data_IF_134040633490
#
_entry.id   IF_134040633490
#
_cell.length_a   1.000
_cell.length_b   1.000
_cell.length_c   1.000
_cell.angle_alpha   90.00
_cell.angle_beta   90.00
_cell.angle_gamma   90.00
#
_symmetry.space_group_name_H-M   'P 1'
#
loop_
_entity.id
_entity.type
_entity.pdbx_description
1 polymer ?
#
# COMPACT_ATOMS: atom_id res chain seq x y z
N UNK A 1 -25.06 11.02 59.30
CA UNK A 1 -25.37 11.88 58.61
C UNK A 1 -24.74 13.43 57.79
N UNK A 2 -23.75 13.59 58.24
CA UNK A 2 -22.72 14.92 57.90
C UNK A 2 -21.89 14.09 56.31
N UNK A 3 -21.87 13.00 56.33
CA UNK A 3 -21.24 12.01 55.37
C UNK A 3 -22.25 12.12 53.78
N UNK A 4 -23.52 12.00 54.47
CA UNK A 4 -24.70 12.41 53.49
C UNK A 4 -25.04 13.77 52.63
N UNK A 5 -24.73 14.50 53.59
CA UNK A 5 -25.00 15.85 53.10
C UNK A 5 -23.54 16.52 52.29
N UNK A 6 -22.44 15.87 52.88
CA UNK A 6 -21.52 16.57 51.64
C UNK A 6 -21.80 15.40 50.51
N UNK A 7 -22.09 14.62 50.40
CA UNK A 7 -21.93 13.63 49.12
C UNK A 7 -23.16 14.17 48.56
N UNK A 8 -24.90 14.93 49.02
CA UNK A 8 -25.51 16.31 48.14
C UNK A 8 -25.05 17.01 47.77
N UNK A 9 -24.31 17.59 48.26
CA UNK A 9 -23.68 19.17 48.41
C UNK A 9 -22.41 19.17 46.82
N UNK A 10 -22.07 17.90 46.72
CA UNK A 10 -21.04 17.62 45.35
C UNK A 10 -21.52 17.28 44.34
N UNK A 11 -22.96 16.24 45.03
CA UNK A 11 -23.85 16.29 43.60
C UNK A 11 -24.53 16.76 42.78
N UNK A 12 -25.14 17.86 43.75
CA UNK A 12 -25.85 19.36 43.20
C UNK A 12 -24.79 20.62 42.78
N UNK A 13 -23.33 20.48 43.15
CA UNK A 13 -22.13 20.71 42.31
C UNK A 13 -22.24 20.42 41.06
N UNK A 14 -21.99 19.22 41.18
CA UNK A 14 -21.61 18.49 39.57
C UNK A 14 -22.84 18.83 38.85
N UNK A 15 -24.26 18.58 38.77
CA UNK A 15 -25.09 18.86 38.39
C UNK A 15 -25.15 20.23 37.70
N UNK A 16 -25.03 21.21 38.90
CA UNK A 16 -24.71 22.76 37.84
C UNK A 16 -24.18 22.99 37.12
N UNK A 17 -22.87 22.39 37.32
CA UNK A 17 -21.60 22.52 36.20
C UNK A 17 -21.80 21.65 34.39
N UNK A 18 -22.59 20.67 34.74
CA UNK A 18 -23.28 19.88 33.77
C UNK A 18 -24.11 21.07 32.84
N UNK A 19 -25.64 21.96 34.04
CA UNK A 19 -26.18 22.35 32.95
C UNK A 19 -25.28 23.88 32.81
N UNK A 20 -24.67 24.27 33.19
CA UNK A 20 -23.77 24.96 32.70
C UNK A 20 -22.99 25.15 31.45
N UNK A 21 -22.67 23.68 30.81
CA UNK A 21 -21.93 23.23 30.25
C UNK A 21 -22.83 23.10 29.26
N UNK A 22 -24.16 22.34 29.40
CA UNK A 22 -25.38 22.16 28.17
C UNK A 22 -25.49 23.84 27.46
N UNK A 23 -25.93 24.36 28.74
CA UNK A 23 -26.09 26.26 28.17
C UNK A 23 -25.05 26.84 27.26
N UNK A 24 -23.99 26.62 27.95
CA UNK A 24 -22.96 26.86 26.36
C UNK A 24 -22.60 25.75 25.41
N UNK A 25 -23.03 24.70 25.45
CA UNK A 25 -22.66 23.94 24.12
C UNK A 25 -24.34 24.64 23.21
N UNK A 26 -25.52 24.99 23.66
CA UNK A 26 -26.30 25.59 23.17
C UNK A 26 -26.48 26.96 22.92
N UNK A 27 -25.66 27.76 23.37
CA UNK A 27 -25.08 28.95 23.17
C UNK A 27 -24.32 28.95 21.75
N UNK A 28 -23.31 27.52 21.44
CA UNK A 28 -22.37 28.15 20.75
C UNK A 28 -22.61 27.25 19.18
N UNK A 29 -23.59 26.27 19.50
CA UNK A 29 -24.43 25.70 18.08
C UNK A 29 -25.68 26.83 17.41
N UNK A 30 -25.84 27.34 18.47
CA UNK A 30 -26.64 28.45 17.63
C UNK A 30 -26.12 29.69 17.21
N UNK A 31 -25.14 29.96 18.12
CA UNK A 31 -23.95 30.87 17.05
C UNK A 31 -23.54 30.42 16.07
N UNK A 32 -22.95 28.96 15.65
CA UNK A 32 -22.64 28.52 14.64
C UNK A 32 -23.99 28.79 13.16
N UNK A 33 -24.98 28.23 13.68
CA UNK A 33 -26.04 28.64 13.14
C UNK A 33 -26.36 29.66 12.23
N UNK A 34 -26.02 31.03 13.10
CA UNK A 34 -26.34 31.88 12.57
C UNK A 34 -24.60 32.59 11.80
N UNK A 35 -24.01 32.44 12.44
CA UNK A 35 -22.18 32.01 11.56
C UNK A 35 -22.35 32.55 10.21
N UNK A 36 -22.17 33.57 9.89
CA UNK A 36 -22.38 33.91 8.25
C UNK A 36 -20.79 33.49 7.54
N UNK A 37 -19.59 33.58 8.33
CA UNK A 37 -18.50 33.46 8.06
C UNK A 37 -18.19 31.72 8.39
N UNK A 38 -17.09 31.36 7.72
CA UNK A 38 -16.78 29.95 7.56
C UNK A 38 -16.16 29.25 8.82
N UNK A 39 -14.98 30.86 9.15
CA UNK A 39 -13.48 30.59 9.98
C UNK A 39 -14.88 30.56 11.38
N UNK A 40 -15.61 31.55 11.78
CA UNK A 40 -16.30 31.55 13.17
C UNK A 40 -16.93 30.41 13.16
N UNK A 41 -18.19 29.98 12.51
CA UNK A 41 -18.86 28.32 12.36
C UNK A 41 -17.80 27.52 12.73
N UNK A 42 -16.36 26.95 11.92
CA UNK A 42 -15.48 26.21 12.42
C UNK A 42 -15.07 26.33 13.45
N UNK A 43 -14.85 27.27 14.28
CA UNK A 43 -14.35 27.64 15.48
C UNK A 43 -15.60 27.47 16.68
N UNK A 44 -16.70 27.53 16.62
CA UNK A 44 -17.85 27.35 17.06
C UNK A 44 -18.15 26.25 17.60
N UNK A 45 -17.95 25.19 16.36
CA UNK A 45 -18.34 23.78 16.30
C UNK A 45 -16.73 23.02 16.97
N UNK A 46 -15.89 23.39 16.93
CA UNK A 46 -14.69 22.97 17.63
C UNK A 46 -14.94 23.18 18.92
N UNK A 47 -15.33 24.04 19.58
CA UNK A 47 -15.54 24.19 21.04
C UNK A 47 -16.54 23.57 21.40
N UNK A 48 -17.58 23.48 20.56
CA UNK A 48 -19.05 22.32 20.80
C UNK A 48 -18.16 20.69 20.99
N UNK A 49 -17.61 20.27 19.91
CA UNK A 49 -16.89 18.72 19.89
C UNK A 49 -16.16 18.84 21.25
N UNK A 50 -14.97 19.82 21.75
CA UNK A 50 -14.65 19.59 22.68
C UNK A 50 -15.19 19.50 23.96
N UNK A 51 -16.39 20.19 24.37
CA UNK A 51 -16.85 20.60 24.95
C UNK A 51 -18.33 19.07 25.41
N UNK A 52 -18.78 18.15 24.08
CA UNK A 52 -19.57 17.54 24.05
C UNK A 52 -18.66 16.09 24.51
N UNK A 53 -17.31 15.84 23.90
CA UNK A 53 -17.00 14.66 23.65
C UNK A 53 -16.10 14.72 25.02
N UNK A 54 -15.42 15.54 25.75
CA UNK A 54 -14.62 15.45 27.26
C UNK A 54 -15.76 15.18 28.18
N UNK A 55 -17.15 15.74 28.11
CA UNK A 55 -18.26 15.54 29.16
C UNK A 55 -18.81 14.72 28.92
N UNK A 56 -18.90 13.76 28.16
CA UNK A 56 -19.50 12.70 27.89
C UNK A 56 -21.21 12.64 27.12
N UNK A 57 -21.67 13.90 26.92
CA UNK A 57 -22.79 14.40 26.77
C UNK A 57 -22.84 14.87 24.98
N UNK A 58 -22.47 13.90 24.39
CA UNK A 58 -22.39 13.56 23.11
C UNK A 58 -23.91 13.13 22.40
N UNK A 59 -24.64 12.23 23.07
CA UNK A 59 -25.75 12.13 22.60
C UNK A 59 -27.09 13.03 23.03
N UNK A 60 -26.99 13.75 23.28
CA UNK A 60 -27.72 15.16 23.81
C UNK A 60 -27.81 15.87 22.65
N UNK A 61 -26.76 15.93 21.63
CA UNK A 61 -26.23 17.35 20.80
C UNK A 61 -25.70 16.28 19.47
N UNK A 62 -26.84 15.09 19.49
CA UNK A 62 -25.36 14.23 18.19
C UNK A 62 -26.01 14.96 16.68
N UNK A 63 -27.67 15.04 16.51
CA UNK A 63 -28.35 15.13 15.31
C UNK A 63 -28.02 16.96 15.51
N UNK A 64 -28.20 17.85 15.97
CA UNK A 64 -27.64 19.09 16.06
C UNK A 64 -26.50 19.42 15.17
N UNK A 65 -25.30 18.65 15.66
CA UNK A 65 -23.70 18.52 14.94
C UNK A 65 -23.90 18.08 13.64
N UNK A 66 -24.65 17.01 12.91
CA UNK A 66 -24.81 16.32 12.30
C UNK A 66 -25.60 16.96 11.40
N UNK A 67 -26.70 17.84 12.11
CA UNK A 67 -27.25 18.58 10.63
C UNK A 67 -26.40 20.13 10.25
N UNK A 68 -25.07 20.15 10.52
CA UNK A 68 -24.20 20.53 9.52
C UNK A 68 -24.06 20.24 8.56
N UNK A 69 -24.16 18.95 8.91
CA UNK A 69 -23.50 17.54 6.76
C UNK A 69 -23.87 18.57 5.69
N UNK A 70 -24.84 19.40 5.46
CA UNK A 70 -25.01 20.03 4.42
C UNK A 70 -24.66 21.57 4.37
N UNK A 71 -24.00 21.63 5.05
CA UNK A 71 -23.86 23.35 4.99
C UNK A 71 -22.64 23.66 3.73
N UNK A 72 -22.80 24.88 3.30
CA UNK A 72 -22.62 25.35 1.81
C UNK A 72 -20.72 25.40 1.97
N UNK A 73 -20.70 25.66 3.48
CA UNK A 73 -19.00 25.66 3.53
C UNK A 73 -18.50 24.45 3.70
N UNK A 74 -17.15 24.34 3.11
CA UNK A 74 -16.13 23.00 2.73
C UNK A 74 -15.86 22.74 3.88
N UNK A 75 -15.39 23.78 4.82
CA UNK A 75 -14.47 23.03 5.88
C UNK A 75 -15.30 22.65 7.27
N UNK A 76 -16.79 23.61 7.19
CA UNK A 76 -18.11 22.71 7.76
C UNK A 76 -18.13 21.51 7.55
N UNK A 77 -18.14 21.01 6.81
CA UNK A 77 -18.83 19.64 6.10
C UNK A 77 -17.95 18.88 6.49
N UNK A 78 -16.14 18.91 6.46
CA UNK A 78 -15.07 18.64 6.91
C UNK A 78 -14.78 18.34 8.32
N UNK A 79 -15.12 19.31 9.17
CA UNK A 79 -15.52 19.58 10.79
C UNK A 79 -16.25 17.95 10.91
N UNK A 80 -17.35 17.83 10.34
CA UNK A 80 -18.59 17.09 10.69
C UNK A 80 -18.01 15.86 10.25
N UNK A 81 -17.01 15.25 9.37
CA UNK A 81 -16.61 13.95 8.99
C UNK A 81 -15.48 13.73 9.89
N UNK A 82 -15.12 15.11 10.41
CA UNK A 82 -13.81 14.72 11.34
C UNK A 82 -14.38 14.89 12.96
N UNK A 83 -15.57 15.26 12.96
CA UNK A 83 -16.62 15.20 14.70
C UNK A 83 -16.62 13.67 14.42
N UNK A 84 -17.63 12.83 13.16
CA UNK A 84 -17.66 11.60 13.04
C UNK A 84 -16.51 10.46 13.74
N UNK A 85 -15.55 11.21 13.17
CA UNK A 85 -14.07 10.51 13.66
C UNK A 85 -13.69 9.92 14.92
N UNK A 86 -13.95 11.28 15.59
CA UNK A 86 -13.72 11.58 16.73
C UNK A 86 -14.46 10.88 17.77
N UNK A 87 -15.80 10.82 17.70
CA UNK A 87 -17.12 10.55 18.23
C UNK A 87 -16.68 9.03 18.47
N UNK A 88 -16.65 8.08 17.10
CA UNK A 88 -16.55 6.64 16.93
C UNK A 88 -15.36 6.09 17.63
N UNK A 89 -14.28 7.18 17.24
CA UNK A 89 -12.82 6.84 18.56
C UNK A 89 -12.81 6.32 19.81
N UNK A 90 -13.96 7.65 20.41
CA UNK A 90 -13.86 8.18 21.91
C UNK A 90 -15.22 6.72 22.45
N UNK A 91 -16.29 6.59 21.50
CA UNK A 91 -17.06 5.60 21.62
C UNK A 91 -17.95 4.41 20.50
N UNK A 92 -17.23 3.31 20.26
CA UNK A 92 -17.53 2.93 19.00
C UNK A 92 -19.20 2.38 18.79
N UNK A 93 -20.09 2.63 19.66
CA UNK A 93 -21.42 2.67 19.90
C UNK A 93 -21.88 3.41 19.25
N UNK A 94 -21.39 4.40 18.54
CA UNK A 94 -21.84 5.67 17.85
C UNK A 94 -21.50 5.09 16.30
N UNK A 95 -21.20 4.19 15.81
CA UNK A 95 -21.05 3.19 14.97
C UNK A 95 -22.21 3.73 13.57
N UNK A 96 -23.75 2.65 14.59
CA UNK A 96 -24.55 2.58 13.97
C UNK A 96 -25.90 4.03 13.46
N UNK A 97 -25.38 4.72 14.46
CA UNK A 97 -26.19 6.11 14.01
C UNK A 97 -25.59 6.96 13.40
N UNK A 98 -23.71 6.63 13.47
CA UNK A 98 -23.08 8.19 12.21
C UNK A 98 -22.68 7.10 10.77
N UNK A 99 -22.75 6.06 9.89
CA UNK A 99 -22.39 5.53 9.26
C UNK A 99 -22.85 6.18 8.24
N UNK A 100 -24.36 6.08 8.25
CA UNK A 100 -24.91 6.52 6.83
C UNK A 100 -24.51 7.99 6.46
N UNK A 101 -24.05 8.73 7.30
CA UNK A 101 -23.52 10.16 7.24
C UNK A 101 -22.34 10.21 6.47
N UNK A 102 -21.34 9.02 6.99
CA UNK A 102 -20.09 8.76 6.11
C UNK A 102 -20.31 8.03 4.87
N UNK A 103 -21.34 7.60 4.91
CA UNK A 103 -22.10 6.91 3.36
C UNK A 103 -22.35 8.25 2.36
N UNK A 104 -22.93 9.00 3.11
CA UNK A 104 -23.03 10.52 2.16
C UNK A 104 -22.00 11.45 1.84
N UNK A 105 -21.37 11.28 2.70
CA UNK A 105 -20.15 12.35 2.71
C UNK A 105 -19.05 11.81 1.64
N UNK A 106 -18.90 10.50 1.43
CA UNK A 106 -18.05 9.74 0.08
C UNK A 106 -18.92 9.84 -0.48
N UNK A 107 -19.91 9.84 -0.78
CA UNK A 107 -20.56 10.23 -2.43
C UNK A 107 -20.90 12.09 -2.35
N UNK A 108 -20.06 13.21 -1.48
CA UNK A 108 -20.40 14.66 -1.56
C UNK A 108 -19.49 15.13 -3.24
N UNK A 109 -20.39 16.12 -3.75
CA UNK A 109 -19.67 16.17 -5.01
C UNK A 109 -18.59 17.41 -4.80
N UNK A 110 -18.07 17.63 -3.44
CA UNK A 110 -16.90 18.38 -3.51
C UNK A 110 -15.26 17.06 -2.73
N UNK A 111 -14.95 17.06 -3.59
CA UNK A 111 -13.68 16.48 -3.72
C UNK A 111 -13.11 16.02 -2.10
N UNK A 112 -12.73 17.96 -1.73
CA UNK A 112 -12.11 17.38 -0.34
C UNK A 112 -12.96 17.10 0.56
N UNK A 113 -14.31 16.97 0.44
CA UNK A 113 -14.81 16.26 1.36
C UNK A 113 -14.65 14.78 1.48
N UNK A 114 -14.84 14.18 -0.21
CA UNK A 114 -14.64 12.77 -0.25
C UNK A 114 -13.13 12.49 0.21
N UNK A 115 -11.96 13.38 0.10
CA UNK A 115 -10.68 12.74 0.59
C UNK A 115 -11.00 12.86 2.21
N UNK A 116 -11.31 13.78 2.83
CA UNK A 116 -11.78 13.62 4.10
C UNK A 116 -12.40 12.72 4.95
N UNK A 117 -13.28 12.19 4.07
CA UNK A 117 -14.04 11.19 4.61
C UNK A 117 -13.04 9.49 4.52
N UNK A 118 -12.54 9.23 2.89
CA UNK A 118 -11.82 8.27 3.11
C UNK A 118 -10.49 8.52 4.43
N UNK A 119 -10.08 9.48 4.47
CA UNK A 119 -8.94 9.63 5.57
C UNK A 119 -9.84 9.13 7.09
N UNK A 120 -11.11 10.22 7.45
CA UNK A 120 -11.82 9.26 8.47
C UNK A 120 -12.21 7.79 8.55
N UNK A 121 -12.71 7.06 7.78
CA UNK A 121 -12.33 5.75 7.28
C UNK A 121 -11.27 5.41 7.90
N UNK A 122 -10.15 5.33 7.22
CA UNK A 122 -9.08 4.81 7.00
C UNK A 122 -8.70 4.89 8.47
N UNK A 123 -8.99 5.99 9.49
CA UNK A 123 -8.38 5.52 10.96
C UNK A 123 -9.44 5.00 11.67
N UNK A 124 -11.10 4.78 11.20
CA UNK A 124 -11.82 4.50 11.74
C UNK A 124 -12.18 3.00 12.04
N UNK A 125 -11.45 2.24 10.66
CA UNK A 125 -11.50 0.86 9.65
C UNK A 125 -11.45 -0.12 10.88
N UNK A 126 -9.89 0.21 12.15
CA UNK A 126 -9.49 -0.98 13.06
C UNK A 126 -10.52 -0.90 14.24
N UNK A 127 -11.13 0.48 14.30
CA UNK A 127 -12.09 0.41 15.53
C UNK A 127 -13.45 -0.43 15.43
N UNK A 128 -14.04 -0.21 13.86
CA UNK A 128 -14.76 -0.75 13.59
C UNK A 128 -14.79 -2.54 13.81
N UNK A 129 -13.40 -2.58 13.08
CA UNK A 129 -13.67 -4.21 13.24
C UNK A 129 -13.38 -4.61 14.94
N UNK A 130 -12.63 -3.87 15.35
CA UNK A 130 -12.61 -4.34 16.96
C UNK A 130 -14.01 -4.31 17.12
N UNK A 131 -14.79 -3.48 17.07
CA UNK A 131 -15.95 -3.16 17.75
C UNK A 131 -17.26 -4.50 17.26
N UNK A 132 -17.20 -4.77 15.75
CA UNK A 132 -17.91 -5.74 15.42
C UNK A 132 -17.58 -7.01 15.53
N UNK A 133 -16.28 -6.92 15.81
CA UNK A 133 -15.88 -8.88 16.77
C UNK A 133 -16.69 -9.23 18.09
N UNK A 134 -17.17 -8.05 18.86
CA UNK A 134 -17.51 -7.76 19.85
C UNK A 134 -19.13 -7.78 20.84
N UNK A 135 -19.41 -6.71 19.60
CA UNK A 135 -20.79 -6.42 19.66
C UNK A 135 -22.07 -7.39 19.50
N UNK A 136 -23.26 -7.53 20.53
CA UNK A 136 -23.99 -7.87 20.28
C UNK A 136 -24.68 -7.99 19.08
N UNK A 137 -24.93 -8.91 18.06
CA UNK A 137 -25.38 -9.16 16.52
C UNK A 137 -26.89 -8.43 17.12
N UNK A 138 -27.70 -7.70 16.32
CA UNK A 138 -28.92 -7.04 16.35
C UNK A 138 -29.48 -6.33 14.57
N UNK A 139 -30.01 -6.18 14.65
CA UNK A 139 -31.02 -6.62 13.31
C UNK A 139 -29.92 -4.60 12.66
N UNK A 140 -30.03 -3.61 13.39
CA UNK A 140 -29.39 -2.56 13.18
C UNK A 140 -27.52 -2.69 13.22
N UNK A 141 -26.91 -3.58 13.67
CA UNK A 141 -25.43 -3.71 13.38
C UNK A 141 -25.73 -4.82 12.24
N UNK A 142 -26.35 -5.45 11.87
CA UNK A 142 -26.29 -6.23 10.62
C UNK A 142 -26.40 -5.10 9.20
N UNK A 143 -27.46 -4.03 9.53
CA UNK A 143 -26.93 -2.86 8.63
C UNK A 143 -26.34 -1.97 8.43
N UNK A 144 -25.83 -1.80 9.56
CA UNK A 144 -24.13 -1.04 9.98
C UNK A 144 -23.29 -1.81 9.07
N UNK A 145 -23.33 -3.06 9.54
CA UNK A 145 -22.26 -3.49 8.54
C UNK A 145 -21.73 -4.00 7.44
N UNK A 146 -23.22 -4.34 6.80
CA UNK A 146 -23.87 -3.62 5.24
C UNK A 146 -23.28 -2.74 5.14
N UNK A 147 -23.74 -1.01 4.97
CA UNK A 147 -23.19 0.15 5.00
C UNK A 147 -21.61 0.12 4.53
N UNK A 148 -21.17 -0.25 6.03
CA UNK A 148 -19.85 -0.08 5.54
C UNK A 148 -18.67 -0.83 5.01
N UNK A 149 -19.40 -2.17 4.63
CA UNK A 149 -18.99 -3.27 3.61
C UNK A 149 -19.22 -2.28 2.09
N UNK A 150 -20.30 -1.38 1.72
CA UNK A 150 -20.50 -1.01 0.42
C UNK A 150 -19.54 0.33 0.58
N UNK A 151 -19.59 1.08 1.78
CA UNK A 151 -18.54 2.15 1.67
C UNK A 151 -17.05 1.52 0.78
N UNK A 152 -16.53 0.71 1.78
CA UNK A 152 -15.32 0.45 1.66
C UNK A 152 -14.59 -0.65 0.33
N UNK A 153 -16.11 -0.92 -0.56
CA UNK A 153 -16.26 -1.48 -1.71
C UNK A 153 -16.02 -0.15 -2.68
N UNK A 154 -16.84 0.81 -2.49
CA UNK A 154 -17.28 1.97 -3.36
C UNK A 154 -15.32 2.97 -3.35
N UNK A 155 -15.20 2.85 -2.18
CA UNK A 155 -13.41 3.38 -1.61
C UNK A 155 -12.58 2.50 -3.00
N UNK A 156 -12.55 1.27 -2.62
CA UNK A 156 -11.31 0.84 -3.56
C UNK A 156 -11.88 0.51 -4.76
N UNK A 157 -13.10 0.76 -5.47
CA UNK A 157 -13.51 1.22 -6.69
C UNK A 157 -13.17 2.61 -7.30
N UNK A 158 -12.69 3.56 -6.38
CA UNK A 158 -12.51 4.67 -6.94
C UNK A 158 -11.23 4.66 -7.09
N UNK A 159 -10.31 3.98 -7.40
CA UNK A 159 -8.60 3.54 -7.47
C UNK A 159 -8.82 4.06 -9.14
N UNK A 160 -9.88 3.11 -9.80
CA UNK A 160 -9.86 3.19 -11.11
C UNK A 160 -10.77 4.24 -11.82
N UNK A 161 -12.12 4.31 -10.93
CA UNK A 161 -13.27 5.05 -11.24
C UNK A 161 -13.49 6.59 -11.44
N UNK A 162 -12.46 7.22 -10.39
CA UNK A 162 -12.43 8.37 -10.36
C UNK A 162 -11.26 9.19 -10.99
N UNK A 163 -11.29 10.21 -11.57
CA UNK A 163 -10.35 10.89 -12.38
C UNK A 163 -9.66 12.17 -11.33
N UNK A 164 -9.76 12.44 -9.95
CA UNK A 164 -9.28 13.27 -9.04
C UNK A 164 -7.97 12.15 -8.73
N UNK A 165 -6.86 12.48 -8.85
CA UNK A 165 -5.62 12.40 -8.40
C UNK A 165 -5.83 12.27 -7.10
N UNK A 166 -5.85 13.35 -5.82
CA UNK A 166 -5.97 13.44 -4.56
C UNK A 166 -6.96 12.41 -4.03
N UNK A 167 -7.72 12.14 -4.56
CA UNK A 167 -9.04 10.78 -3.92
C UNK A 167 -8.45 9.28 -4.68
N UNK A 168 -7.27 9.43 -5.54
CA UNK A 168 -6.51 8.22 -5.77
C UNK A 168 -6.42 7.97 -4.53
N UNK A 169 -4.89 8.93 -4.63
CA UNK A 169 -4.06 8.83 -3.19
C UNK A 169 -4.67 8.38 -1.96
N UNK A 170 -5.76 8.99 -1.73
CA UNK A 170 -6.44 8.35 -0.75
C UNK A 170 -7.01 7.24 -0.40
N UNK A 171 -7.23 6.53 -1.53
CA UNK A 171 -7.93 5.23 -1.91
C UNK A 171 -6.59 4.40 -1.57
N UNK A 172 -5.19 4.47 -2.20
CA UNK A 172 -4.54 3.68 -1.91
C UNK A 172 -4.01 3.65 -0.52
N UNK A 173 -4.00 4.94 0.68
CA UNK A 173 -3.61 5.17 1.68
C UNK A 173 -5.03 3.96 2.51
N UNK A 174 -6.14 4.30 2.32
CA UNK A 174 -7.29 3.23 2.69
C UNK A 174 -7.14 1.79 2.37
N UNK A 175 -6.49 1.36 1.18
CA UNK A 175 -5.90 0.22 0.93
C UNK A 175 -5.01 -0.38 1.27
N UNK A 176 -3.61 0.50 1.65
CA UNK A 176 -2.67 0.34 3.07
C UNK A 176 -3.10 -0.65 3.74
N UNK A 177 -4.17 0.23 4.58
CA UNK A 177 -4.09 0.27 6.23
C UNK A 177 -5.22 -1.20 6.36
N UNK A 178 -6.00 -1.37 5.40
CA UNK A 178 -7.18 -2.54 5.11
C UNK A 178 -5.76 -4.01 4.59
N UNK A 179 -5.12 -3.87 3.95
CA UNK A 179 -4.43 -5.05 3.65
C UNK A 179 -3.43 -5.83 5.32
N UNK A 180 -2.91 -4.26 5.72
CA UNK A 180 -2.29 -4.42 7.12
C UNK A 180 -3.08 -4.81 8.44
N UNK A 181 -3.97 -4.51 8.15
CA UNK A 181 -5.25 -5.15 9.50
C UNK A 181 -5.56 -6.17 8.89
N UNK A 182 -6.49 -6.66 7.50
CA UNK A 182 -6.97 -7.91 7.59
C UNK A 182 -5.63 -8.97 7.36
N UNK A 183 -4.61 -8.65 7.75
CA UNK A 183 -3.65 -9.94 7.55
C UNK A 183 -2.58 -9.58 9.22
N UNK A 184 -2.50 -10.97 9.17
CA UNK A 184 -1.53 -11.47 10.02
C UNK A 184 -0.12 -10.73 9.94
N UNK A 185 -0.07 -9.95 11.74
CA UNK A 185 1.54 -9.50 11.33
C UNK A 185 2.17 -10.79 11.39
N UNK A 186 4.14 -10.10 11.00
CA UNK A 186 5.24 -11.29 10.82
C UNK A 186 5.68 -10.88 12.39
N UNK A 187 6.88 -11.34 12.74
CA UNK A 187 8.07 -11.16 14.19
C UNK A 187 8.25 -9.69 13.51
N UNK A 188 8.80 -9.62 12.48
CA UNK A 188 9.26 -7.62 12.29
C UNK A 188 8.20 -6.57 11.97
N UNK A 189 6.78 -7.21 12.43
CA UNK A 189 5.99 -6.05 12.42
C UNK A 189 5.84 -5.32 13.49
N UNK A 190 5.71 -3.90 13.62
CA UNK A 190 5.56 -3.00 14.75
C UNK A 190 4.71 -3.61 15.82
N UNK A 191 4.93 -3.39 17.23
CA UNK A 191 4.03 -4.56 18.43
C UNK A 191 2.72 -3.74 18.76
N UNK A 192 2.38 -2.70 18.81
CA UNK A 192 1.63 -1.67 19.00
C UNK A 192 0.21 -1.35 18.27
N UNK A 193 0.25 -2.49 16.50
CA UNK A 193 -0.97 -2.17 15.57
C UNK A 193 -1.95 -3.34 15.60
N UNK A 194 -3.23 -2.99 15.30
CA UNK A 194 -4.25 -3.57 15.24
C UNK A 194 -4.33 -4.50 13.75
N UNK A 195 -3.91 -6.13 14.02
CA UNK A 195 -4.52 -6.74 13.04
C UNK A 195 -4.88 -8.06 13.07
N UNK A 196 -5.59 -8.74 12.31
CA UNK A 196 -6.26 -10.00 12.20
C UNK A 196 -6.48 -10.99 13.16
N UNK A 197 -4.86 -11.09 13.85
CA UNK A 197 -4.84 -12.65 14.94
C UNK A 197 -5.64 -11.85 16.06
N UNK A 198 -5.84 -10.54 16.78
CA UNK A 198 -6.68 -10.06 17.54
C UNK A 198 -8.21 -10.28 17.29
N UNK A 199 -9.05 -10.51 15.84
CA UNK A 199 -10.08 -10.41 15.82
C UNK A 199 -11.16 -12.25 16.12
N UNK A 200 -11.72 -12.45 16.12
CA UNK A 200 -12.71 -13.49 16.70
C UNK A 200 -13.74 -13.07 16.00
N UNK A 201 -13.43 -14.53 14.72
CA UNK A 201 -15.10 -15.24 14.26
C UNK A 201 -16.28 -14.55 14.79
N UNK A 202 -17.62 -13.97 14.01
CA UNK A 202 -18.59 -13.85 14.44
C UNK A 202 -19.76 -14.46 13.79
N UNK A 203 -20.91 -13.97 13.53
CA UNK A 203 -21.90 -14.72 12.61
C UNK A 203 -21.92 -13.70 11.16
N UNK A 204 -21.63 -12.23 11.58
CA UNK A 204 -21.48 -11.30 10.41
C UNK A 204 -20.02 -11.37 9.38
N UNK A 205 -18.80 -11.71 10.18
CA UNK A 205 -18.00 -11.38 9.93
C UNK A 205 -16.68 -12.69 10.64
N UNK A 206 -15.96 -13.27 9.31
CA UNK A 206 -15.10 -14.09 9.10
C UNK A 206 -13.77 -13.81 9.18
N UNK A 207 -12.78 -14.08 9.30
CA UNK A 207 -11.14 -13.77 9.16
C UNK A 207 -11.03 -14.74 7.84
N UNK A 208 -11.21 -15.51 7.54
CA UNK A 208 -11.12 -16.00 5.92
C UNK A 208 -11.62 -14.83 4.72
N UNK A 209 -12.87 -14.44 5.04
CA UNK A 209 -13.22 -13.45 4.31
C UNK A 209 -12.16 -12.26 3.97
N UNK A 210 -11.99 -11.58 5.47
CA UNK A 210 -11.06 -10.60 5.86
C UNK A 210 -9.68 -10.85 4.82
N UNK A 211 -8.85 -12.24 5.17
CA UNK A 211 -8.02 -12.42 4.30
C UNK A 211 -7.97 -12.43 3.43
N UNK A 212 -9.06 -12.85 2.11
CA UNK A 212 -9.22 -12.91 1.03
C UNK A 212 -9.31 -11.45 0.35
N UNK A 213 -10.54 -10.62 1.18
CA UNK A 213 -10.45 -9.01 0.60
C UNK A 213 -8.76 -8.31 0.27
N UNK A 214 -8.26 -8.63 1.85
CA UNK A 214 -6.89 -8.73 1.86
C UNK A 214 -6.35 -8.77 0.72
N UNK A 215 -6.40 -9.96 0.08
CA UNK A 215 -5.49 -10.84 -0.82
C UNK A 215 -5.62 -9.87 -2.12
N UNK A 216 -7.06 -9.97 -2.55
CA UNK A 216 -7.65 -9.19 -3.44
C UNK A 216 -7.47 -7.40 -3.99
N UNK A 217 -7.43 -6.59 -2.89
CA UNK A 217 -7.04 -5.42 -2.33
C UNK A 217 -5.37 -5.19 -2.62
N UNK A 218 -4.66 -6.38 -2.26
CA UNK A 218 -3.07 -6.11 -2.59
C UNK A 218 -3.16 -6.37 -3.71
N UNK A 219 -3.55 -7.18 -4.61
CA UNK A 219 -3.52 -8.07 -6.08
C UNK A 219 -3.79 -6.47 -7.00
N UNK A 220 -5.00 -5.28 -6.22
CA UNK A 220 -5.14 -4.12 -6.91
C UNK A 220 -4.78 -3.66 -6.98
N UNK A 221 -3.63 -3.15 -6.21
CA UNK A 221 -2.26 -2.55 -5.72
C UNK A 221 -1.72 -2.21 -6.52
N UNK A 222 -0.94 -4.15 -7.05
CA UNK A 222 0.37 -4.23 -7.71
C UNK A 222 -0.18 -4.08 -9.21
N UNK A 223 -1.47 -4.55 -9.68
CA UNK A 223 -1.93 -4.24 -11.19
C UNK A 223 -2.06 -2.68 -11.33
N UNK A 224 -2.39 -1.27 -10.25
CA UNK A 224 -2.25 -0.32 -10.21
C UNK A 224 -1.20 0.20 -10.55
N UNK A 225 -0.13 -0.16 -9.89
CA UNK A 225 1.24 -0.20 -10.03
C UNK A 225 2.00 0.04 -11.02
N UNK A 226 1.43 -1.25 -12.15
CA UNK A 226 1.90 -1.53 -13.15
C UNK A 226 1.21 -0.77 -14.35
N UNK A 227 0.36 0.12 -13.92
CA UNK A 227 -0.61 0.73 -15.38
C UNK A 227 0.45 1.72 -16.03
N UNK A 228 0.12 1.89 -17.57
CA UNK A 228 0.65 2.92 -17.92
C UNK A 228 0.73 4.29 -18.07
N UNK A 229 -0.67 4.71 -17.75
CA UNK A 229 -1.09 6.12 -17.52
C UNK A 229 -1.10 6.44 -15.78
N UNK A 230 -0.40 5.60 -14.94
CA UNK A 230 -0.46 5.89 -13.53
C UNK A 230 0.03 7.56 -13.47
N UNK A 231 0.08 8.65 -12.56
CA UNK A 231 0.61 10.13 -12.56
C UNK A 231 1.63 9.50 -11.32
N UNK A 232 2.63 10.62 -11.62
CA UNK A 232 4.05 10.30 -10.70
C UNK A 232 3.61 10.11 -9.07
N UNK A 233 2.63 11.21 -8.54
CA UNK A 233 2.14 10.73 -7.28
C UNK A 233 1.75 9.99 -6.84
N UNK A 234 0.62 8.96 -7.36
CA UNK A 234 0.13 8.05 -7.58
C UNK A 234 0.73 7.12 -7.53
N UNK A 235 1.80 6.97 -8.45
CA UNK A 235 3.18 5.87 -8.63
C UNK A 235 4.00 5.98 -7.52
N UNK A 236 4.64 6.74 -7.02
CA UNK A 236 5.42 6.88 -5.65
C UNK A 236 4.34 6.56 -4.61
N UNK A 237 3.35 7.04 -4.37
CA UNK A 237 2.45 6.57 -3.20
C UNK A 237 2.11 5.20 -3.51
N UNK A 238 1.94 4.29 -4.40
CA UNK A 238 1.61 3.09 -4.37
C UNK A 238 2.54 2.32 -3.79
N UNK A 239 3.67 2.65 -4.93
CA UNK A 239 5.10 2.07 -4.21
C UNK A 239 5.53 2.62 -2.93
N UNK A 240 5.75 3.41 -2.02
CA UNK A 240 5.39 3.37 -1.01
C UNK A 240 4.81 2.65 -0.14
N UNK A 241 3.72 2.35 -0.54
CA UNK A 241 2.51 1.61 -0.12
C UNK A 241 2.83 0.05 0.05
N UNK A 242 2.95 -0.62 -0.50
CA UNK A 242 3.32 -2.21 -1.10
C UNK A 242 4.86 -2.02 -0.21
N UNK A 243 6.01 -1.45 -0.34
CA UNK A 243 6.98 -1.29 0.51
C UNK A 243 6.67 -1.06 1.48
N UNK A 244 5.94 -0.47 2.41
CA UNK A 244 5.32 -0.02 3.43
C UNK A 244 4.73 -1.80 3.79
N UNK A 245 3.68 -2.04 2.85
CA UNK A 245 2.81 -3.76 3.44
C UNK A 245 3.72 -4.52 3.55
N UNK A 246 4.90 -5.08 2.66
CA UNK A 246 5.95 -5.63 2.82
C UNK A 246 6.97 -5.77 3.79
N UNK A 247 6.84 -4.74 4.70
CA UNK A 247 7.53 -4.39 5.77
C UNK A 247 6.90 -4.75 6.83
N UNK A 248 5.79 -5.00 7.08
CA UNK A 248 4.63 -5.39 8.27
C UNK A 248 4.36 -6.35 7.58
N UNK A 249 4.15 -7.22 6.44
CA UNK A 249 3.61 -8.33 6.47
C UNK A 249 4.67 -8.88 4.77
N UNK A 250 5.72 -9.71 5.99
CA UNK A 250 6.56 -10.38 4.96
C UNK A 250 6.39 -11.27 4.13
N UNK A 251 4.88 -11.74 4.01
CA UNK A 251 4.31 -12.55 3.22
C UNK A 251 4.48 -12.05 1.64
N UNK A 252 4.11 -10.82 1.73
CA UNK A 252 3.97 -10.19 0.52
C UNK A 252 5.98 -9.57 0.07
N UNK A 253 6.44 -10.04 0.97
CA UNK A 253 7.98 -9.00 0.37
C UNK A 253 8.28 -9.68 -1.22
N UNK A 254 8.19 -11.00 -1.77
CA UNK A 254 8.31 -11.30 -2.72
C UNK A 254 7.35 -10.75 -3.89
N UNK A 255 6.19 -10.62 -3.82
CA UNK A 255 5.48 -9.89 -5.01
C UNK A 255 5.29 -8.20 -5.19
N UNK A 256 6.18 -7.81 -3.70
CA UNK A 256 6.92 -6.47 -3.47
C UNK A 256 7.92 -6.41 -4.48
N UNK A 257 8.82 -7.02 -4.32
CA UNK A 257 10.47 -6.96 -4.92
C UNK A 257 10.14 -6.84 -6.39
N UNK A 258 8.99 -8.13 -6.68
CA UNK A 258 9.06 -8.06 -7.95
C UNK A 258 7.68 -7.00 -8.90
N UNK A 259 7.45 -6.29 -8.25
CA UNK A 259 6.32 -4.95 -8.68
C UNK A 259 7.82 -3.83 -8.96
N UNK A 260 8.63 -3.72 -7.89
CA UNK A 260 9.84 -3.03 -7.74
C UNK A 260 10.66 -3.18 -9.15
N UNK A 261 10.78 -4.57 -9.66
CA UNK A 261 11.88 -5.12 -10.48
C UNK A 261 11.07 -4.81 -11.89
N UNK A 262 9.87 -4.97 -11.91
CA UNK A 262 9.01 -4.68 -13.19
C UNK A 262 8.83 -3.40 -13.49
N UNK A 263 8.66 -2.46 -12.18
CA UNK A 263 8.42 -1.23 -12.58
C UNK A 263 10.30 -0.16 -13.24
N UNK A 264 11.14 -0.94 -12.59
CA UNK A 264 12.27 -0.64 -13.00
C UNK A 264 12.89 -0.57 -14.57
N UNK A 265 12.01 -2.36 -14.81
CA UNK A 265 12.21 -2.73 -16.49
C UNK A 265 11.34 -1.78 -17.60
N UNK A 266 9.95 -1.48 -16.73
CA UNK A 266 8.69 -0.55 -17.86
C UNK A 266 8.36 0.32 -16.91
N UNK A 267 9.34 1.47 -17.10
CA UNK A 267 8.56 3.17 -16.60
C UNK A 267 7.33 3.69 -17.45
N UNK A 268 6.33 4.25 -16.83
CA UNK A 268 5.30 4.80 -17.49
C UNK A 268 5.73 5.55 -18.48
N UNK A 269 5.48 5.72 -20.15
CA UNK A 269 5.63 6.61 -21.00
C UNK A 269 5.12 7.86 -20.84
N UNK A 270 3.98 7.97 -19.78
CA UNK A 270 3.14 9.33 -19.71
C UNK A 270 4.51 10.09 -18.83
N UNK A 271 5.22 9.57 -18.13
CA UNK A 271 6.28 10.60 -17.64
C UNK A 271 7.27 11.18 -17.62
N UNK A 272 6.95 13.02 -17.60
CA UNK A 272 8.04 13.52 -18.03
C UNK A 272 9.26 13.56 -16.98
N UNK A 273 10.81 14.14 -17.82
CA UNK A 273 11.92 13.66 -17.21
C UNK A 273 12.01 13.71 -16.32
N UNK A 274 11.79 15.09 -15.70
CA UNK A 274 11.61 15.44 -13.94
C UNK A 274 10.68 14.12 -13.14
N UNK A 275 9.69 13.97 -13.57
CA UNK A 275 9.28 12.57 -13.02
C UNK A 275 9.42 12.01 -12.80
N UNK A 276 10.68 11.08 -14.13
CA UNK A 276 11.53 9.88 -13.91
C UNK A 276 12.64 10.15 -12.76
N UNK A 277 12.80 10.78 -12.99
CA UNK A 277 14.07 11.34 -12.17
C UNK A 277 13.54 10.93 -10.52
N UNK A 278 12.58 11.80 -10.68
CA UNK A 278 11.52 11.60 -8.93
C UNK A 278 11.07 10.40 -8.50
N UNK A 279 10.42 9.23 -10.03
CA UNK A 279 10.08 7.46 -9.46
C UNK A 279 11.74 6.79 -9.06
N UNK A 280 12.68 7.10 -10.27
CA UNK A 280 13.86 6.07 -9.74
C UNK A 280 14.66 6.92 -8.40
N UNK A 281 14.55 8.01 -7.85
CA UNK A 281 15.23 8.09 -6.50
C UNK A 281 14.41 8.10 -5.83
N UNK A 282 12.38 7.60 -5.78
CA UNK A 282 12.15 6.96 -4.87
C UNK A 282 12.17 6.24 -4.86
N UNK A 283 12.42 5.16 -6.06
CA UNK A 283 12.81 3.51 -5.86
C UNK A 283 13.89 3.15 -5.76
N UNK A 284 14.75 3.83 -5.53
CA UNK A 284 15.93 4.01 -4.84
C UNK A 284 15.91 3.58 -3.36
N UNK A 285 15.30 5.03 -3.37
CA UNK A 285 15.26 4.79 -1.09
C UNK A 285 13.86 3.72 -0.79
N UNK A 286 13.14 3.26 -1.63
CA UNK A 286 12.42 2.08 -1.06
C UNK A 286 12.85 0.76 -1.16
N UNK A 287 14.11 0.29 -2.22
CA UNK A 287 14.52 -0.72 -1.62
C UNK A 287 15.55 -0.58 -1.23
N UNK A 288 16.09 0.66 -0.44
CA UNK A 288 17.24 0.65 0.38
C UNK A 288 16.15 0.18 1.85
N UNK A 289 14.94 0.75 2.05
CA UNK A 289 14.24 0.34 3.12
C UNK A 289 13.94 -1.00 3.15
N UNK A 290 13.64 -1.84 2.19
CA UNK A 290 13.51 -3.12 2.27
C UNK A 290 14.51 -3.89 2.39
N UNK A 291 15.69 -3.46 1.84
CA UNK A 291 17.21 -4.00 1.83
C UNK A 291 17.56 -4.14 4.35
N UNK A 292 16.97 -2.89 4.63
CA UNK A 292 16.95 -3.15 5.87
C UNK A 292 15.63 -3.95 6.96
N UNK A 293 15.24 -4.17 5.63
CA UNK A 293 13.99 -5.58 6.83
C UNK A 293 14.99 -7.18 6.72
N UNK A 294 14.82 -7.46 7.90
CA UNK A 294 15.21 -8.90 8.24
C UNK A 294 14.81 -9.97 6.94
N UNK A 295 13.80 -10.02 6.69
CA UNK A 295 13.08 -10.52 5.41
C UNK A 295 14.04 -10.74 4.51
N UNK A 296 14.33 -9.58 3.90
CA UNK A 296 15.13 -9.45 2.57
C UNK A 296 16.52 -9.17 2.73
N UNK A 297 16.64 -8.86 3.94
CA UNK A 297 18.74 -9.13 4.09
C UNK A 297 18.94 -10.61 4.75
N UNK A 298 18.18 -11.18 5.04
CA UNK A 298 18.41 -12.87 5.12
C UNK A 298 18.82 -13.98 4.26
N UNK A 299 17.46 -13.72 3.11
CA UNK A 299 17.47 -14.49 1.77
C UNK A 299 18.41 -13.61 1.17
N UNK A 300 19.16 -14.91 0.74
CA UNK A 300 20.50 -14.50 -0.33
C UNK A 300 19.19 -14.16 -1.60
N UNK A 301 18.65 -14.72 -1.99
CA UNK A 301 17.90 -14.46 -2.79
C UNK A 301 17.64 -13.15 -3.39
N UNK A 302 16.71 -12.53 -2.34
CA UNK A 302 15.78 -11.05 -1.90
C UNK A 302 16.94 -10.29 -1.94
N UNK A 303 17.79 -10.46 -1.16
CA UNK A 303 19.16 -9.65 -0.94
C UNK A 303 20.33 -9.69 -2.23
N UNK A 304 20.24 -10.23 -3.28
CA UNK A 304 20.95 -10.60 -4.53
C UNK A 304 19.78 -9.71 -5.28
N UNK A 305 18.37 -9.52 -5.66
CA UNK A 305 18.28 -9.20 -6.65
C UNK A 305 17.71 -7.54 -6.15
N UNK A 306 17.74 -7.11 -4.48
CA UNK A 306 17.36 -5.77 -4.30
C UNK A 306 18.45 -4.87 -4.41
N UNK A 307 20.04 -5.84 -4.09
CA UNK A 307 21.68 -5.19 -4.58
C UNK A 307 21.42 -4.61 -6.07
N UNK A 308 21.30 -5.84 -6.90
CA UNK A 308 21.44 -5.35 -8.47
C UNK A 308 20.26 -4.35 -8.88
N UNK A 309 19.28 -4.76 -8.56
CA UNK A 309 18.33 -3.15 -8.78
C UNK A 309 19.21 -1.77 -8.07
N UNK A 310 19.38 -1.86 -7.13
CA UNK A 310 20.14 -0.68 -6.35
C UNK A 310 21.32 -0.33 -6.60
N UNK A 311 22.09 -0.82 -7.74
CA UNK A 311 23.49 -1.02 -8.00
C UNK A 311 22.87 -0.26 -9.79
N UNK A 312 21.87 -0.92 -9.96
CA UNK A 312 21.20 -0.37 -11.11
C UNK A 312 20.82 1.16 -11.05
N UNK A 313 20.13 1.52 -9.92
CA UNK A 313 19.76 2.72 -9.47
C UNK A 313 20.59 3.51 -9.52
N UNK A 314 22.38 3.30 -9.47
CA UNK A 314 23.57 4.42 -9.42
C UNK A 314 23.61 4.26 -7.48
N UNK A 315 22.84 3.21 -6.37
CA UNK A 315 23.65 3.17 -5.22
C UNK A 315 24.84 3.01 -4.84
N UNK A 316 25.63 3.35 -3.99
CA UNK A 316 27.08 3.16 -3.64
C UNK A 316 26.91 1.80 -2.28
N UNK A 317 28.22 0.88 -2.97
CA UNK A 317 28.35 0.30 -2.16
C UNK A 317 28.63 0.06 -0.34
N UNK A 318 28.65 1.62 -0.03
CA UNK A 318 28.78 1.77 1.36
C UNK A 318 26.96 1.99 1.54
N UNK A 319 26.19 2.55 0.98
CA UNK A 319 24.56 2.52 1.03
C UNK A 319 23.87 1.32 1.98
N UNK A 320 24.31 0.18 0.50
CA UNK A 320 24.11 -0.99 0.48
C UNK A 320 24.51 -1.47 1.73
N UNK A 321 25.75 -1.57 2.09
CA UNK A 321 26.75 -2.06 3.47
C UNK A 321 25.97 -1.64 4.85
N UNK A 322 25.71 -0.17 4.81
CA UNK A 322 24.89 0.78 6.07
C UNK A 322 23.70 -0.06 6.51
N UNK A 323 22.95 -0.31 5.25
CA UNK A 323 21.77 -1.24 5.54
C UNK A 323 21.71 -2.56 5.79
N UNK A 324 22.88 -3.36 5.80
CA UNK A 324 22.92 -4.73 5.90
C UNK A 324 23.37 -4.37 7.22
N UNK A 325 24.49 -3.58 7.88
CA UNK A 325 25.06 -3.60 8.97
C UNK A 325 24.02 -3.07 10.18
N UNK A 326 22.65 -2.42 9.75
CA UNK A 326 21.32 -2.03 10.36
C UNK A 326 20.94 -2.95 10.81
N UNK A 327 20.48 -4.50 10.01
CA UNK A 327 19.88 -5.69 10.55
C UNK A 327 20.88 -6.25 11.00
N UNK A 328 22.78 -6.57 10.83
CA UNK A 328 23.53 -7.17 12.20
C UNK A 328 23.35 -6.70 13.46
N UNK A 329 23.05 -5.48 13.53
CA UNK A 329 22.92 -4.79 15.21
C UNK A 329 21.38 -5.09 15.98
N UNK A 330 20.67 -5.62 15.16
CA UNK A 330 19.63 -6.29 15.53
C UNK A 330 20.17 -7.63 16.10
N UNK A 331 21.33 -8.36 16.29
CA UNK A 331 21.92 -9.89 16.68
C UNK A 331 21.65 -10.50 15.47
N UNK A 332 21.24 -10.32 14.07
CA UNK A 332 20.88 -11.13 13.12
C UNK A 332 22.47 -11.69 12.43
N UNK A 333 22.38 -12.74 12.00
CA UNK A 333 23.49 -13.18 11.31
C UNK A 333 23.17 -13.05 9.43
N UNK A 334 23.72 -12.12 8.95
CA UNK A 334 23.54 -11.53 7.99
C UNK A 334 25.22 -11.51 6.91
N UNK A 335 25.27 -12.36 5.79
CA UNK A 335 26.26 -12.68 5.18
C UNK A 335 26.01 -11.66 3.90
N UNK A 336 26.30 -10.48 3.13
CA UNK A 336 26.34 -10.01 2.43
C UNK A 336 26.48 -10.96 1.49
N UNK A 337 25.56 -10.90 0.25
CA UNK A 337 25.99 -11.84 -1.32
C UNK A 337 26.95 -11.21 -1.53
N UNK A 338 28.00 -11.24 -2.27
CA UNK A 338 28.62 -10.72 -3.39
C UNK A 338 28.08 -10.65 -4.93
N UNK A 339 27.58 -9.70 -5.19
CA UNK A 339 27.04 -9.72 -6.32
C UNK A 339 28.10 -9.40 -6.85
N UNK A 340 28.74 -9.79 -8.04
CA UNK A 340 30.38 -9.70 -8.48
C UNK A 340 30.17 -8.30 -9.34
N UNK A 341 31.11 -7.49 -8.61
CA UNK A 341 30.89 -6.57 -9.59
C UNK A 341 32.47 -6.24 -10.51
N UNK A 342 33.15 -8.20 -10.53
CA UNK A 342 34.67 -8.10 -11.18
C UNK A 342 35.20 -7.37 -12.71
N UNK A 343 35.67 -6.22 -12.20
CA UNK A 343 36.49 -5.46 -13.59
C UNK A 343 37.29 -6.32 -13.92
N UNK A 344 37.08 -6.94 -14.94
CA UNK A 344 37.32 -8.13 -15.61
C UNK A 344 39.15 -7.85 -15.87
N UNK A 345 39.80 -8.31 -15.19
CA UNK A 345 41.07 -8.92 -15.52
C UNK A 345 41.09 -10.19 -16.05
N UNK A 346 41.70 -9.99 -17.19
CA UNK A 346 41.36 -11.29 -18.23
C UNK A 346 42.67 -12.15 -17.45
N UNK A 347 42.36 -13.37 -17.03
CA UNK A 347 42.56 -14.17 -17.12
C UNK A 347 41.98 -15.52 -17.63
N UNK A 348 41.93 -16.85 -17.99
CA UNK A 348 41.46 -17.76 -18.63
C UNK A 348 41.62 -19.02 -17.24
N UNK A 349 40.92 -19.63 -17.25
CA UNK A 349 40.75 -21.07 -17.17
C UNK A 349 39.69 -21.92 -17.08
N UNK A 350 39.93 -23.10 -18.18
CA UNK A 350 38.79 -24.39 -18.41
C UNK A 350 39.11 -25.07 -17.05
N UNK A 351 37.36 -25.58 -16.66
CA UNK A 351 37.23 -27.23 -16.95
C UNK A 351 35.71 -27.37 -16.29
N UNK A 352 35.69 -28.50 -17.25
CA UNK A 352 34.06 -29.19 -17.48
C UNK A 352 33.51 -30.00 -15.82
N UNK A 353 32.50 -30.54 -15.80
CA UNK A 353 31.60 -31.28 -15.14
C UNK A 353 30.15 -31.60 -15.41
N UNK A 354 29.78 -32.23 -16.26
CA UNK A 354 28.19 -32.21 -16.21
C UNK A 354 27.40 -33.64 -15.25
N UNK A 355 26.28 -33.21 -14.75
CA UNK A 355 25.30 -34.10 -14.23
C UNK A 355 24.05 -34.27 -14.47
N UNK A 356 23.48 -34.39 -15.47
CA UNK A 356 22.01 -34.66 -15.40
C UNK A 356 21.43 -34.78 -14.71
N UNK A 357 20.33 -34.46 -14.38
CA UNK A 357 19.00 -34.87 -13.00
C UNK A 357 17.70 -34.46 -14.33
N UNK A 358 17.10 -35.89 -14.29
CA UNK A 358 15.86 -36.45 -14.85
C UNK A 358 14.38 -35.25 -14.26
N UNK A 359 13.87 -34.67 -14.73
CA UNK A 359 12.78 -33.91 -13.93
C UNK A 359 11.04 -34.21 -14.19
N UNK A 360 10.35 -34.65 -13.81
CA UNK A 360 8.63 -34.79 -14.16
C UNK A 360 8.14 -33.70 -13.94
N UNK A 361 7.18 -33.59 -14.48
CA UNK A 361 6.60 -32.10 -14.06
C UNK A 361 5.89 -31.90 -13.31
N UNK A 362 5.51 -31.23 -12.24
CA UNK A 362 4.31 -30.76 -11.24
C UNK A 362 3.24 -30.15 -12.06
N UNK A 363 2.13 -30.22 -11.65
CA UNK A 363 0.98 -29.27 -11.78
C UNK A 363 1.08 -27.96 -11.25
N UNK A 364 0.68 -26.64 -11.69
CA UNK A 364 1.16 -25.39 -11.88
C UNK A 364 -0.51 -25.03 -11.00
N UNK A 365 -0.14 -24.19 -10.29
CA UNK A 365 -1.11 -23.10 -9.41
C UNK A 365 -0.58 -22.52 -8.74
N UNK A 366 -0.81 -20.63 -9.04
CA UNK A 366 -1.10 -19.40 -8.33
C UNK A 366 0.39 -18.68 -7.66
N UNK A 367 1.06 -19.43 -7.78
CA UNK A 367 2.49 -19.16 -7.56
C UNK A 367 3.51 -18.70 -8.75
N UNK A 368 2.90 -19.33 -9.77
CA UNK A 368 3.13 -19.13 -11.14
C UNK A 368 4.05 -17.81 -11.50
N UNK A 369 3.61 -16.44 -11.14
CA UNK A 369 3.99 -15.45 -11.95
C UNK A 369 5.93 -15.51 -11.09
N UNK A 370 6.39 -16.04 -10.51
CA UNK A 370 7.58 -15.97 -10.06
C UNK A 370 8.43 -16.88 -10.82
N UNK A 371 7.40 -18.30 -10.65
CA UNK A 371 8.16 -19.23 -11.44
C UNK A 371 7.87 -19.09 -12.71
N UNK A 372 7.69 -18.46 -13.68
CA UNK A 372 7.40 -18.30 -14.82
C UNK A 372 8.17 -17.54 -14.97
N UNK A 373 8.66 -16.39 -14.70
CA UNK A 373 9.82 -15.62 -14.94
C UNK A 373 11.06 -16.25 -14.09
N UNK A 374 11.16 -16.77 -13.39
CA UNK A 374 12.65 -17.71 -13.14
C UNK A 374 12.59 -18.67 -14.66
N UNK A 375 11.48 -19.59 -14.94
CA UNK A 375 12.14 -20.37 -15.39
C UNK A 375 12.02 -19.75 -16.63
N UNK A 376 11.26 -18.59 -17.46
CA UNK A 376 11.77 -17.94 -18.72
C UNK A 376 13.07 -17.00 -18.67
N UNK A 377 13.45 -16.56 -17.05
CA UNK A 377 15.15 -16.37 -17.22
C UNK A 377 16.07 -16.98 -17.28
N UNK A 378 15.86 -18.68 -16.75
CA UNK A 378 16.92 -19.73 -16.89
C UNK A 378 17.04 -20.12 -18.45
N UNK A 379 16.13 -19.82 -19.09
CA UNK A 379 16.35 -20.50 -20.50
C UNK A 379 16.78 -19.05 -21.23
N UNK A 380 16.49 -18.09 -20.38
CA UNK A 380 17.37 -16.85 -21.41
C UNK A 380 18.89 -16.83 -21.41
N UNK A 381 19.20 -17.41 -20.76
CA UNK A 381 20.46 -17.33 -19.92
C UNK A 381 21.44 -17.94 -20.94
N UNK A 382 21.38 -19.24 -21.49
CA UNK A 382 22.24 -19.78 -22.20
C UNK A 382 22.25 -19.31 -23.62
N UNK A 383 21.11 -18.39 -24.07
CA UNK A 383 21.19 -17.61 -25.28
C UNK A 383 21.84 -16.01 -25.34
N UNK A 384 21.81 -15.63 -23.97
CA UNK A 384 22.45 -14.53 -23.65
C UNK A 384 23.94 -14.48 -23.77
N UNK A 385 24.57 -15.85 -23.48
CA UNK A 385 25.89 -16.42 -23.89
C UNK A 385 26.28 -16.09 -25.54
N UNK A 386 25.41 -16.48 -26.38
CA UNK A 386 25.58 -16.55 -27.71
C UNK A 386 25.82 -14.91 -28.38
N UNK A 387 27.31 -15.01 -28.65
CA UNK A 387 27.02 -13.28 -29.42
C UNK A 387 26.25 -13.01 -30.53
N UNK A 388 25.79 -14.20 -31.03
CA UNK A 388 25.12 -14.19 -32.58
C UNK A 388 23.89 -13.67 -31.96
N UNK A 389 23.24 -14.11 -31.42
CA UNK A 389 21.89 -13.71 -30.72
C UNK A 389 21.77 -12.40 -30.48
N UNK A 390 23.00 -11.83 -29.35
CA UNK A 390 22.91 -10.53 -28.78
C UNK A 390 22.97 -9.33 -29.98
N UNK A 391 23.94 -9.83 -30.62
CA UNK A 391 24.16 -8.69 -32.02
C UNK A 391 22.85 -8.93 -32.85
N UNK A 392 22.23 -10.19 -33.31
CA UNK A 392 21.08 -9.86 -33.98
C UNK A 392 19.94 -9.17 -33.25
N UNK A 393 19.85 -9.23 -31.84
CA UNK A 393 18.71 -8.50 -30.41
C UNK A 393 19.62 -7.05 -31.29
N UNK A 394 20.62 -6.74 -30.78
CA UNK A 394 20.92 -5.18 -30.94
C UNK A 394 20.38 -4.74 -32.40
N UNK A 395 20.82 -5.35 -32.94
CA UNK A 395 21.05 -4.58 -34.73
C UNK A 395 19.07 -4.71 -35.35
N UNK A 396 18.10 -5.66 -34.86
CA UNK A 396 17.09 -5.56 -34.90
C UNK A 396 16.21 -4.41 -34.05
N UNK A 397 16.85 -4.28 -32.81
CA UNK A 397 16.17 -3.18 -32.16
C UNK A 397 16.71 -1.44 -32.29
N UNK A 398 18.04 -1.52 -33.16
CA UNK A 398 18.24 -0.72 -33.84
C UNK A 398 17.58 0.29 -34.99
N UNK A 399 17.04 -0.50 -35.43
CA UNK A 399 15.51 -0.10 -36.19
C UNK A 399 14.54 0.61 -35.33
N UNK A 400 14.59 0.53 -34.22
CA UNK A 400 12.87 1.31 -33.28
C UNK A 400 13.99 2.34 -32.45
N UNK A 401 15.17 3.03 -32.65
CA UNK A 401 15.79 4.46 -31.42
C UNK A 401 15.10 4.52 -32.60
N UNK A 402 15.45 5.68 -32.01
CA UNK A 402 15.07 7.15 -32.46
C UNK A 402 16.09 7.91 -33.16
N UNK A 403 16.09 8.29 -33.98
CA UNK A 403 17.29 9.03 -34.54
C UNK A 403 18.14 10.19 -34.08
N UNK A 404 17.69 10.67 -32.72
CA UNK A 404 18.41 11.80 -31.86
C UNK A 404 18.20 11.06 -30.27
N UNK A 405 19.47 11.15 -29.63
CA UNK A 405 18.92 10.37 -28.26
C UNK A 405 18.38 11.17 -27.45
N UNK A 406 17.27 10.20 -26.66
CA UNK A 406 16.06 10.96 -25.78
C UNK A 406 16.88 11.60 -24.61
N UNK A 407 16.45 12.76 -24.24
CA UNK A 407 16.95 14.13 -23.63
C UNK A 407 16.60 13.24 -22.21
N UNK A 408 15.95 12.11 -21.94
CA UNK A 408 15.44 11.26 -20.84
C UNK A 408 16.61 10.54 -20.49
N UNK A 409 17.15 9.50 -21.08
CA UNK A 409 18.06 8.69 -21.51
C UNK A 409 19.51 9.22 -21.14
N UNK A 410 19.35 10.46 -21.56
CA UNK A 410 20.57 10.64 -21.35
C UNK A 410 20.70 11.59 -19.69
N UNK A 411 19.80 11.43 -18.84
CA UNK A 411 19.90 12.25 -17.72
C UNK A 411 19.87 11.26 -16.73
N UNK A 412 19.19 10.00 -17.14
CA UNK A 412 18.80 8.78 -16.44
C UNK A 412 20.18 7.22 -16.43
N UNK A 413 21.00 7.49 -17.46
CA UNK A 413 22.02 6.54 -17.82
C UNK A 413 22.90 6.14 -16.38
N UNK A 414 22.62 5.37 -15.85
CA UNK A 414 23.93 4.84 -14.88
C UNK A 414 24.74 4.01 -15.71
N UNK A 415 26.24 4.21 -16.15
CA UNK A 415 26.72 3.57 -16.44
C UNK A 415 27.29 1.86 -16.07
N UNK A 416 27.10 1.06 -16.53
CA UNK A 416 27.27 -0.29 -15.74
C UNK A 416 28.72 -0.57 -15.38
N UNK A 417 29.00 -0.31 -14.13
CA UNK A 417 29.82 -0.58 -13.81
C UNK A 417 30.93 -1.93 -14.25
N UNK A 418 30.57 -3.18 -14.64
CA UNK A 418 31.09 -4.31 -14.93
C UNK A 418 30.52 -4.97 -15.99
N UNK A 419 30.51 -4.81 -16.97
CA UNK A 419 29.71 -5.83 -18.30
C UNK A 419 30.18 -6.99 -18.25
N UNK A 420 29.37 -7.75 -18.24
CA UNK A 420 29.15 -8.96 -19.22
C UNK A 420 29.88 -10.86 -17.86
N UNK A 421 29.21 -9.87 -16.66
CA UNK A 421 29.36 -10.69 -15.81
C UNK A 421 28.28 -11.43 -15.36
N UNK A 422 28.54 -13.09 -15.09
CA UNK A 422 27.31 -14.35 -15.38
C UNK A 422 26.39 -13.38 -13.85
N UNK A 423 26.35 -13.00 -13.13
CA UNK A 423 25.47 -11.66 -12.02
C UNK A 423 24.85 -11.37 -13.27
N UNK A 424 25.35 -9.89 -13.78
CA UNK A 424 25.12 -9.32 -15.08
C UNK A 424 23.73 -9.98 -16.08
N UNK A 425 24.26 -11.09 -16.44
CA UNK A 425 24.08 -12.02 -17.69
C UNK A 425 22.73 -12.33 -17.01
N UNK A 426 22.21 -12.60 -15.93
CA UNK A 426 21.73 -13.58 -14.77
C UNK A 426 20.35 -12.37 -14.83
N UNK A 427 20.70 -11.28 -14.26
CA UNK A 427 20.13 -9.67 -14.16
C UNK A 427 19.12 -9.37 -15.45
N UNK A 428 19.93 -9.58 -16.60
CA UNK A 428 19.26 -9.37 -18.02
C UNK A 428 18.44 -10.51 -18.54
N UNK A 429 18.80 -11.09 -18.07
CA UNK A 429 17.55 -12.71 -18.57
C UNK A 429 16.57 -12.49 -17.29
N UNK A 430 16.53 -11.92 -16.16
CA UNK A 430 15.28 -11.78 -15.90
C UNK A 430 14.48 -10.53 -16.16
N UNK A 431 15.33 -9.06 -16.30
CA UNK A 431 14.59 -8.35 -16.94
C UNK A 431 13.74 -8.24 -18.13
N UNK A 432 14.47 -9.21 -19.10
CA UNK A 432 14.40 -9.36 -20.64
C UNK A 432 12.53 -11.06 -20.46
N UNK A 433 13.26 -11.18 -19.47
CA UNK A 433 11.84 -12.71 -18.75
C UNK A 433 10.57 -11.60 -18.48
N UNK A 434 10.93 -10.54 -17.25
CA UNK A 434 9.75 -9.99 -17.02
C UNK A 434 9.09 -8.99 -18.19
N UNK A 435 9.78 -8.71 -19.25
CA UNK A 435 9.26 -7.92 -20.29
C UNK A 435 8.26 -8.88 -21.11
N UNK A 436 8.96 -9.77 -21.31
CA UNK A 436 8.21 -11.04 -22.05
C UNK A 436 7.09 -11.91 -21.36
N UNK A 437 7.20 -11.69 -19.93
CA UNK A 437 6.46 -12.66 -19.48
C UNK A 437 5.19 -11.78 -19.73
N UNK A 438 5.16 -10.68 -19.55
CA UNK A 438 4.49 -9.20 -19.85
C UNK A 438 3.50 -9.15 -20.90
N UNK A 439 4.25 -9.66 -22.40
CA UNK A 439 3.60 -9.50 -23.53
C UNK A 439 3.10 -10.79 -23.84
N UNK A 440 2.94 -11.71 -22.45
CA UNK A 440 2.46 -13.09 -23.03
C UNK A 440 3.42 -14.10 -23.97
N UNK A 441 4.47 -13.68 -23.56
CA UNK A 441 5.93 -14.26 -24.90
C UNK A 441 6.62 -15.23 -23.51
N UNK A 442 6.52 -15.17 -22.17
CA UNK A 442 7.38 -15.38 -21.20
C UNK A 442 7.24 -17.78 -21.89
N UNK A 443 8.40 -18.47 -21.84
CA UNK A 443 8.80 -19.91 -22.13
C UNK A 443 7.19 -20.97 -21.72
N UNK A 444 6.96 -20.24 -20.27
CA UNK A 444 5.82 -21.17 -19.94
C UNK A 444 4.41 -20.99 -20.57
N UNK A 445 4.18 -20.05 -21.27
CA UNK A 445 2.82 -19.17 -22.24
C UNK A 445 3.69 -19.99 -23.60
N UNK A 446 4.55 -20.10 -23.78
CA UNK A 446 4.64 -20.82 -25.45
C UNK A 446 4.71 -22.01 -24.94
N UNK A 447 4.90 -22.74 -24.32
CA UNK A 447 4.91 -24.29 -24.26
C UNK A 447 3.01 -24.54 -24.09
N UNK A 448 2.42 -23.56 -23.09
CA UNK A 448 1.10 -23.62 -23.10
C UNK A 448 0.77 -23.85 -24.85
N UNK A 449 0.97 -23.29 -25.21
CA UNK A 449 0.05 -23.04 -26.02
C UNK A 449 0.41 -23.97 -27.10
N UNK A 450 1.86 -24.29 -27.61
CA UNK A 450 2.40 -25.59 -28.22
C UNK A 450 1.66 -27.03 -27.54
N UNK A 451 1.34 -27.26 -26.22
CA UNK A 451 0.36 -28.43 -25.75
C UNK A 451 -1.13 -28.04 -26.08
N UNK A 452 -1.49 -26.95 -26.00
CA UNK A 452 -2.77 -26.75 -26.75
C UNK A 452 -2.93 -26.75 -28.26
N UNK A 453 -1.96 -26.20 -29.00
CA UNK A 453 -2.23 -26.73 -30.58
C UNK A 453 -2.18 -28.26 -30.67
N UNK A 454 -1.44 -29.00 -30.22
CA UNK A 454 -1.13 -30.56 -29.89
C UNK A 454 -3.01 -31.30 -29.95
N UNK A 455 -3.33 -30.97 -28.99
CA UNK A 455 -5.29 -31.70 -28.83
C UNK A 455 -5.90 -31.15 -30.11
N UNK A 456 -5.62 -30.12 -31.35
CA UNK A 456 -6.37 -29.71 -32.43
C UNK A 456 -6.28 -30.54 -33.14
N UNK A 457 -5.10 -31.93 -33.37
CA UNK A 457 -5.21 -32.63 -34.60
C UNK A 457 -5.91 -33.91 -34.63
#
# INVERSE_FOLDING_TARGET
MESNLVADENAAASDSLKDSIIERVVELINDAIVATKESEKVSNLQQVQELVINHDILDNFLDEIIGFQNDKFIDVRKFVVGFIEVSCKKDPEFFPKLIVNLNFAINDSNANIVKRTIQALTQLYKYFLKWISKVKISDEVESTWEVFCSINQQICNLLDNTNNEGIRTQTIKFMEMLVVVQTKKDQWSAEDDFNIELFTNNKLVKIEQLEEEAQQVFEQLIIYHGTPHISSVNLMTTMQTLVFIARQRSQYMSKVIQALEALHANLPPTLAKSQVSSVRKHLKLQLLLLLKHPTAAMSSQFQSQIIQLLNDLGAGQSEVHRCLQEVRKRGLKVEQVIVETKRIKLEADEDDEDDEIVLTPPKITRSDANTAIDITAEDLIPKLHIITNISDLVLVSMLSLPDQMPAHFLASYTPIAAAGTPSQIKHLARLLSTQLTSAGLGTVFIQYIHLNKKTIF
#
